data_IF_872212947473
#
_entry.id   IF_872212947473
#
_cell.length_a   1.000
_cell.length_b   1.000
_cell.length_c   1.000
_cell.angle_alpha   90.00
_cell.angle_beta   90.00
_cell.angle_gamma   90.00
#
_symmetry.space_group_name_H-M   'P 1'
#
loop_
_entity.id
_entity.type
_entity.pdbx_description
1 polymer ?
#
# COMPACT_ATOMS: atom_id res chain seq x y z
N UNK A 1 20.57 29.38 40.17
CA UNK A 1 20.97 29.21 38.86
C UNK A 1 20.99 28.01 38.59
N UNK A 2 20.00 27.29 38.06
CA UNK A 2 20.49 25.62 37.69
C UNK A 2 19.98 25.93 36.16
N UNK A 3 21.14 25.61 35.52
CA UNK A 3 21.01 24.88 33.70
C UNK A 3 20.52 23.48 33.50
N UNK A 4 19.49 22.61 33.60
CA UNK A 4 19.18 21.77 32.99
C UNK A 4 19.10 21.04 31.76
N UNK A 5 20.65 20.17 31.81
CA UNK A 5 21.09 19.41 29.95
C UNK A 5 19.12 19.01 29.83
N UNK A 6 19.14 19.52 28.19
CA UNK A 6 18.10 18.78 27.19
C UNK A 6 19.22 17.66 25.87
N UNK A 7 18.86 16.52 26.67
CA UNK A 7 19.97 15.47 25.94
C UNK A 7 19.05 14.99 25.38
N UNK A 8 19.50 14.20 23.80
CA UNK A 8 19.30 13.85 22.32
C UNK A 8 17.90 12.54 22.61
N UNK A 9 16.89 12.62 22.29
CA UNK A 9 15.87 11.48 21.95
C UNK A 9 15.78 11.44 20.43
N UNK A 10 16.13 10.83 19.73
CA UNK A 10 15.95 10.35 18.46
C UNK A 10 15.29 9.05 18.27
N UNK A 11 14.11 8.77 18.24
CA UNK A 11 13.31 7.56 18.33
C UNK A 11 13.15 7.49 16.79
N UNK A 12 14.07 6.57 16.70
CA UNK A 12 13.88 5.48 15.51
C UNK A 12 12.44 5.35 15.18
N UNK A 13 11.70 5.38 14.11
CA UNK A 13 10.32 4.84 13.29
C UNK A 13 10.44 3.87 12.67
N UNK A 14 9.76 2.98 13.23
CA UNK A 14 10.29 1.72 12.36
C UNK A 14 9.19 1.21 11.45
N UNK A 15 9.36 1.50 10.09
CA UNK A 15 8.06 1.05 9.24
C UNK A 15 7.51 -0.13 9.15
N UNK A 16 6.37 0.37 8.99
CA UNK A 16 5.26 -0.95 9.24
C UNK A 16 4.37 -0.41 7.73
N UNK A 17 4.86 -1.19 6.95
CA UNK A 17 3.80 -1.10 5.90
C UNK A 17 3.01 -2.81 6.17
N UNK A 18 1.48 -1.83 6.44
CA UNK A 18 0.71 -3.04 6.39
C UNK A 18 0.42 -3.80 4.91
N UNK A 19 0.74 -5.03 5.35
CA UNK A 19 0.49 -5.90 3.92
C UNK A 19 -1.03 -6.48 4.79
N UNK A 20 -1.91 -6.44 4.07
CA UNK A 20 -2.74 -7.07 4.10
C UNK A 20 -3.31 -8.45 3.85
N UNK A 21 -3.77 -9.36 4.58
CA UNK A 21 -3.73 -10.32 4.22
C UNK A 21 -3.02 -11.61 4.49
N UNK A 22 -2.05 -12.06 4.87
CA UNK A 22 -1.24 -13.13 5.12
C UNK A 22 -0.40 -13.57 6.26
N UNK A 23 -0.81 -12.87 7.32
CA UNK A 23 -0.20 -12.72 8.49
C UNK A 23 -0.52 -13.26 9.33
N UNK A 24 -1.64 -14.75 9.44
CA UNK A 24 -2.07 -15.27 10.35
C UNK A 24 -1.75 -17.01 10.10
N UNK A 25 -0.66 -17.09 10.16
CA UNK A 25 -0.03 -18.67 9.87
C UNK A 25 1.00 -18.61 11.16
N UNK A 26 1.42 -18.06 11.61
CA UNK A 26 2.99 -17.89 12.53
C UNK A 26 2.98 -17.82 13.80
N UNK A 27 1.86 -18.38 14.49
CA UNK A 27 1.77 -18.07 16.17
C UNK A 27 1.00 -19.57 16.68
N UNK A 28 1.08 -20.65 16.48
CA UNK A 28 1.60 -21.89 16.79
C UNK A 28 2.30 -22.83 16.52
N UNK A 29 3.78 -22.81 17.30
CA UNK A 29 5.05 -23.72 16.93
C UNK A 29 6.06 -23.59 17.58
N UNK A 30 6.19 -22.93 18.61
CA UNK A 30 7.27 -22.63 19.63
C UNK A 30 7.15 -23.09 20.99
N UNK A 31 7.02 -23.98 21.05
CA UNK A 31 7.40 -25.06 22.18
C UNK A 31 7.41 -26.83 22.43
N UNK A 32 8.81 -27.32 21.47
CA UNK A 32 8.78 -28.81 21.63
C UNK A 32 10.05 -28.62 22.18
N UNK A 33 10.60 -29.64 23.08
CA UNK A 33 11.63 -29.68 23.88
C UNK A 33 13.08 -29.76 22.87
N UNK A 34 14.28 -29.39 23.82
CA UNK A 34 15.53 -29.83 23.57
C UNK A 34 15.91 -31.68 23.95
N UNK A 35 15.88 -32.52 23.26
CA UNK A 35 16.43 -33.85 22.97
C UNK A 35 17.74 -33.81 23.16
N UNK A 36 18.51 -34.33 23.60
CA UNK A 36 20.19 -34.44 22.79
C UNK A 36 20.71 -35.18 21.63
N UNK A 37 21.06 -34.76 21.25
CA UNK A 37 21.52 -35.71 19.77
C UNK A 37 22.71 -37.03 20.49
N UNK A 38 22.53 -38.26 19.76
CA UNK A 38 23.48 -39.13 19.55
C UNK A 38 24.45 -39.06 18.10
N UNK A 39 25.60 -39.57 17.97
CA UNK A 39 26.39 -39.15 16.93
C UNK A 39 26.36 -40.09 15.76
N UNK A 40 27.17 -39.46 14.71
CA UNK A 40 27.40 -39.79 12.83
C UNK A 40 27.51 -40.82 12.80
N UNK A 41 26.48 -41.38 12.14
CA UNK A 41 26.98 -42.08 11.09
C UNK A 41 26.91 -42.51 9.64
N UNK A 42 28.03 -42.12 8.86
CA UNK A 42 28.08 -42.04 7.60
C UNK A 42 27.70 -42.77 6.92
N UNK A 43 26.51 -42.78 6.01
CA UNK A 43 25.97 -43.84 5.43
C UNK A 43 25.84 -42.93 3.88
N UNK A 44 26.81 -43.37 2.83
CA UNK A 44 26.49 -43.23 1.22
C UNK A 44 24.88 -43.89 0.82
N UNK A 45 23.99 -42.68 0.38
CA UNK A 45 23.14 -43.06 -0.17
C UNK A 45 22.76 -42.34 -1.29
N UNK A 46 22.79 -43.28 -2.91
CA UNK A 46 22.62 -42.48 -4.00
C UNK A 46 21.16 -41.58 -4.12
N UNK A 47 21.59 -40.62 -4.88
CA UNK A 47 21.24 -39.23 -5.18
C UNK A 47 19.76 -39.80 -6.06
N UNK A 48 18.73 -39.69 -5.64
CA UNK A 48 17.37 -40.03 -6.50
C UNK A 48 17.01 -38.37 -6.66
N UNK A 49 17.27 -37.60 -7.27
CA UNK A 49 16.40 -36.21 -7.29
C UNK A 49 14.90 -36.84 -7.74
N UNK A 50 14.28 -36.58 -6.63
CA UNK A 50 12.76 -36.69 -6.48
C UNK A 50 12.60 -35.04 -6.82
N UNK A 51 11.79 -34.81 -7.80
CA UNK A 51 11.50 -34.00 -8.68
C UNK A 51 9.91 -34.12 -7.72
N UNK A 52 9.97 -32.60 -7.14
CA UNK A 52 9.01 -31.98 -6.25
C UNK A 52 7.91 -31.36 -7.18
N UNK A 53 7.02 -32.22 -7.60
CA UNK A 53 5.81 -31.65 -8.03
C UNK A 53 5.13 -31.09 -7.21
N UNK A 54 5.51 -29.14 -7.20
CA UNK A 54 4.98 -28.27 -6.84
C UNK A 54 3.16 -28.42 -7.15
N UNK A 55 2.23 -28.63 -6.54
CA UNK A 55 0.85 -29.00 -7.11
C UNK A 55 0.62 -27.20 -7.40
N UNK A 56 0.12 -26.89 -9.14
CA UNK A 56 0.19 -25.80 -9.32
C UNK A 56 -1.63 -25.25 -9.22
N UNK A 57 -2.35 -25.70 -8.47
CA UNK A 57 -3.55 -25.06 -8.20
C UNK A 57 -4.16 -25.39 -6.70
N UNK A 58 -3.63 -24.85 -5.40
CA UNK A 58 -4.49 -25.26 -4.08
C UNK A 58 -5.98 -25.00 -4.31
N UNK A 59 -6.32 -26.12 -4.53
CA UNK A 59 -7.80 -25.76 -4.00
C UNK A 59 -8.27 -24.79 -2.95
N UNK A 60 -9.04 -23.44 -3.65
CA UNK A 60 -9.42 -22.54 -2.31
C UNK A 60 -10.27 -23.43 -1.28
N UNK A 61 -11.12 -24.55 -1.59
CA UNK A 61 -11.93 -25.05 -0.45
C UNK A 61 -11.61 -26.06 -0.06
N UNK A 62 -9.90 -26.76 0.00
CA UNK A 62 -9.07 -27.43 1.00
C UNK A 62 -8.24 -26.59 1.74
N UNK A 63 -7.87 -25.02 1.57
CA UNK A 63 -7.74 -24.22 2.52
C UNK A 63 -8.70 -24.20 3.59
N UNK A 64 -9.94 -23.99 2.94
CA UNK A 64 -11.18 -23.09 3.70
C UNK A 64 -11.74 -24.36 4.61
N UNK A 65 -11.49 -25.93 4.79
CA UNK A 65 -11.73 -27.19 5.22
C UNK A 65 -10.70 -27.14 6.22
N UNK A 66 -9.21 -27.07 5.78
CA UNK A 66 -8.01 -26.87 6.79
C UNK A 66 -8.34 -26.10 7.91
N UNK A 67 -8.66 -24.48 7.63
CA UNK A 67 -8.71 -23.28 8.30
C UNK A 67 -9.83 -23.49 9.29
N UNK A 68 -10.85 -24.19 8.97
CA UNK A 68 -12.18 -24.52 10.08
C UNK A 68 -11.72 -25.66 10.76
N UNK A 69 -11.30 -26.96 10.51
CA UNK A 69 -10.82 -27.54 11.10
C UNK A 69 -9.96 -26.95 12.36
N UNK A 70 -8.64 -26.37 11.64
CA UNK A 70 -7.41 -25.92 12.79
C UNK A 70 -8.53 -24.87 14.45
N UNK A 71 -9.36 -24.71 13.85
CA UNK A 71 -10.56 -23.32 14.41
C UNK A 71 -11.17 -24.07 15.44
N UNK A 72 -12.35 -25.28 14.54
CA UNK A 72 -12.77 -26.10 15.89
C UNK A 72 -12.31 -26.84 16.67
N UNK A 73 -11.01 -27.16 16.23
CA UNK A 73 -9.71 -28.22 17.38
C UNK A 73 -9.06 -26.72 18.68
N UNK A 74 -9.26 -25.67 18.28
CA UNK A 74 -9.03 -24.73 18.99
C UNK A 74 -9.85 -24.77 19.69
N UNK A 75 -11.49 -24.73 19.21
CA UNK A 75 -12.97 -24.27 20.58
C UNK A 75 -12.75 -25.16 21.58
N UNK A 76 -12.41 -26.39 21.01
CA UNK A 76 -12.11 -27.83 22.11
C UNK A 76 -11.38 -27.65 23.36
N UNK A 77 -10.15 -26.47 23.10
CA UNK A 77 -9.43 -26.85 24.57
C UNK A 77 -10.10 -26.65 25.71
N UNK A 78 -9.98 -27.35 26.64
CA UNK A 78 -10.57 -26.72 28.33
C UNK A 78 -9.61 -25.89 28.75
N UNK A 79 -8.49 -25.89 27.85
CA UNK A 79 -7.71 -24.81 29.09
C UNK A 79 -8.07 -22.88 28.14
N UNK A 80 -8.90 -22.88 26.89
CA UNK A 80 -9.41 -21.73 26.83
C UNK A 80 -10.11 -20.88 27.80
N UNK A 81 -9.51 -19.95 28.04
CA UNK A 81 -10.75 -18.96 28.78
C UNK A 81 -11.90 -18.57 28.60
N UNK A 82 -12.87 -18.51 29.33
CA UNK A 82 -14.40 -17.73 28.87
C UNK A 82 -14.06 -16.60 27.55
N UNK A 83 -13.41 -16.04 28.14
CA UNK A 83 -13.32 -14.56 27.20
C UNK A 83 -12.57 -15.13 25.88
N UNK A 84 -11.38 -15.55 25.91
CA UNK A 84 -10.48 -16.24 24.53
C UNK A 84 -11.68 -17.44 23.89
N UNK A 85 -12.52 -17.86 24.49
CA UNK A 85 -13.58 -18.88 23.43
C UNK A 85 -14.46 -17.58 22.72
N UNK A 86 -14.54 -16.40 23.41
CA UNK A 86 -15.96 -15.16 23.18
C UNK A 86 -14.89 -15.08 21.29
N UNK A 87 -13.60 -14.38 21.56
CA UNK A 87 -13.12 -14.08 20.58
C UNK A 87 -13.25 -15.10 19.10
N UNK A 88 -12.57 -15.84 19.64
CA UNK A 88 -12.44 -16.91 18.57
C UNK A 88 -14.27 -17.20 17.69
N UNK A 89 -15.06 -17.12 19.01
CA UNK A 89 -16.64 -17.29 18.05
C UNK A 89 -16.88 -15.87 17.33
N UNK A 90 -16.11 -14.90 17.66
CA UNK A 90 -16.58 -14.03 17.17
C UNK A 90 -15.98 -13.50 15.89
N UNK A 91 -14.81 -13.79 15.89
CA UNK A 91 -13.73 -13.87 14.47
C UNK A 91 -14.36 -15.26 13.65
N UNK A 92 -14.74 -16.14 13.71
CA UNK A 92 -14.85 -17.69 13.13
C UNK A 92 -15.91 -16.56 12.49
N UNK A 93 -16.82 -16.29 13.42
CA UNK A 93 -18.67 -15.80 12.43
C UNK A 93 -18.17 -14.68 11.64
N UNK A 94 -17.20 -13.60 11.37
CA UNK A 94 -17.03 -12.72 10.84
C UNK A 94 -16.05 -13.16 9.50
N UNK A 95 -14.99 -14.62 9.66
CA UNK A 95 -14.81 -15.26 8.62
C UNK A 95 -15.76 -15.89 7.86
N UNK A 96 -16.71 -16.64 8.37
CA UNK A 96 -17.55 -16.85 7.82
C UNK A 96 -18.73 -15.82 7.10
N UNK A 97 -19.01 -14.66 7.15
CA UNK A 97 -19.51 -13.74 6.84
C UNK A 97 -18.90 -13.43 5.34
N UNK A 98 -17.45 -13.59 5.69
CA UNK A 98 -17.01 -12.35 4.83
C UNK A 98 -16.86 -13.79 3.31
N UNK A 99 -16.39 -15.26 4.05
CA UNK A 99 -16.39 -15.92 2.66
C UNK A 99 -17.69 -16.09 1.90
N UNK A 100 -19.11 -16.33 2.40
CA UNK A 100 -20.04 -16.16 2.07
C UNK A 100 -19.86 -14.96 1.30
N UNK A 101 -20.13 -13.98 1.71
CA UNK A 101 -20.14 -12.63 0.85
C UNK A 101 -19.53 -12.64 -0.30
N UNK A 102 -17.88 -13.18 -0.04
CA UNK A 102 -16.98 -13.22 -1.62
C UNK A 102 -17.59 -14.15 -2.62
N UNK A 103 -18.13 -15.51 -1.69
CA UNK A 103 -18.74 -16.87 -3.05
C UNK A 103 -19.64 -16.38 -3.65
N UNK A 104 -20.87 -15.50 -2.80
CA UNK A 104 -21.69 -14.74 -3.83
C UNK A 104 -21.92 -13.87 -4.86
N UNK A 105 -20.76 -12.57 -4.37
CA UNK A 105 -20.16 -12.10 -5.71
C UNK A 105 -19.86 -12.41 -6.46
N UNK A 106 -18.86 -13.97 -6.64
CA UNK A 106 -18.38 -14.60 -7.79
C UNK A 106 -19.16 -15.18 -8.41
N UNK A 107 -20.77 -15.89 -7.56
CA UNK A 107 -21.57 -16.20 -8.35
C UNK A 107 -22.35 -15.30 -9.17
N UNK A 108 -22.62 -14.27 -8.61
CA UNK A 108 -22.95 -12.95 -9.95
C UNK A 108 -22.26 -12.60 -11.06
N UNK A 109 -20.93 -12.59 -11.05
CA UNK A 109 -20.06 -12.25 -12.09
C UNK A 109 -20.34 -13.28 -13.29
N UNK A 110 -20.13 -14.46 -12.54
CA UNK A 110 -20.29 -15.96 -13.66
C UNK A 110 -21.61 -16.21 -14.06
N UNK A 111 -22.38 -15.48 -13.78
CA UNK A 111 -23.86 -15.48 -14.08
C UNK A 111 -24.01 -14.19 -15.54
N UNK A 112 -23.19 -13.22 -15.31
CA UNK A 112 -23.56 -12.54 -16.06
C UNK A 112 -23.00 -12.95 -17.51
N UNK A 113 -21.91 -14.00 -17.44
CA UNK A 113 -21.23 -14.43 -18.89
C UNK A 113 -21.29 -15.10 -19.84
N UNK A 114 -23.09 -15.15 -19.78
CA UNK A 114 -23.82 -15.88 -20.96
C UNK A 114 -24.51 -15.12 -22.18
N UNK A 115 -23.94 -13.90 -22.15
CA UNK A 115 -24.22 -13.70 -23.48
C UNK A 115 -23.05 -14.21 -24.53
N UNK A 116 -23.75 -14.90 -25.16
CA UNK A 116 -23.11 -15.59 -26.48
C UNK A 116 -22.40 -14.06 -27.49
N UNK A 117 -20.81 -14.88 -27.81
CA UNK A 117 -19.85 -13.95 -28.43
C UNK A 117 -20.46 -13.82 -29.84
N UNK A 118 -21.29 -12.71 -29.91
CA UNK A 118 -21.73 -11.80 -30.97
C UNK A 118 -20.04 -12.17 -31.40
N UNK A 119 -20.35 -13.23 -33.06
CA UNK A 119 -19.21 -12.91 -34.37
C UNK A 119 -19.08 -11.66 -34.01
N UNK A 120 -16.78 -11.99 -33.90
CA UNK A 120 -16.15 -10.76 -33.68
C UNK A 120 -16.01 -10.06 -34.80
N UNK A 121 -16.57 -8.63 -34.64
CA UNK A 121 -17.18 -8.08 -35.98
C UNK A 121 -15.03 -7.28 -36.10
N UNK A 122 -14.80 -8.02 -37.11
CA UNK A 122 -12.95 -7.56 -36.70
C UNK A 122 -13.22 -5.94 -37.28
N UNK A 123 -13.07 -5.39 -36.33
CA UNK A 123 -13.14 -3.81 -35.88
C UNK A 123 -11.44 -3.30 -36.59
N UNK A 124 -12.04 -2.87 -38.35
CA UNK A 124 -10.54 -2.45 -38.92
C UNK A 124 -10.25 -0.89 -38.22
N UNK A 125 -10.17 -0.95 -36.86
CA UNK A 125 -9.48 -0.01 -36.53
C UNK A 125 -8.12 0.06 -37.51
N UNK A 126 -8.23 1.41 -38.33
CA UNK A 126 -7.25 2.10 -39.01
C UNK A 126 -6.53 2.56 -37.75
N UNK A 127 -5.30 2.39 -37.70
CA UNK A 127 -4.56 3.30 -36.87
C UNK A 127 -5.00 4.53 -37.31
N UNK A 128 -5.22 5.68 -35.99
CA UNK A 128 -5.83 7.03 -36.34
C UNK A 128 -4.30 7.56 -35.93
N UNK A 129 -4.10 8.82 -36.61
CA UNK A 129 -3.01 9.70 -36.33
C UNK A 129 -2.65 9.57 -35.06
N UNK A 130 -1.47 8.96 -34.27
CA UNK A 130 -0.96 9.35 -33.20
C UNK A 130 -0.97 10.87 -32.72
N UNK A 131 -1.79 11.31 -31.81
CA UNK A 131 -1.95 12.30 -31.46
C UNK A 131 -0.48 13.19 -30.35
N UNK A 132 0.58 13.80 -30.85
CA UNK A 132 1.61 13.90 -30.25
C UNK A 132 1.39 14.72 -29.47
N UNK A 133 1.32 14.09 -27.89
CA UNK A 133 0.98 15.25 -26.62
C UNK A 133 1.82 16.20 -26.86
N UNK A 134 1.10 17.08 -26.37
CA UNK A 134 1.99 18.34 -26.24
C UNK A 134 2.78 18.02 -25.05
N UNK A 135 3.80 19.27 -24.90
CA UNK A 135 4.75 19.45 -23.46
C UNK A 135 3.52 19.61 -22.48
N UNK A 136 4.16 18.58 -21.27
CA UNK A 136 3.18 18.22 -20.24
C UNK A 136 3.37 20.18 -19.31
N UNK A 137 2.35 20.27 -18.93
CA UNK A 137 2.10 21.33 -18.01
C UNK A 137 2.97 21.65 -17.16
N UNK A 138 3.77 22.57 -16.85
CA UNK A 138 4.53 22.23 -15.61
C UNK A 138 3.90 23.83 -14.86
N UNK A 139 4.10 23.79 -13.91
CA UNK A 139 4.22 24.71 -12.79
C UNK A 139 2.34 23.81 -11.58
N UNK A 140 1.96 25.25 -11.03
CA UNK A 140 0.89 24.85 -10.16
C UNK A 140 -0.41 24.92 -10.89
N UNK A 141 -0.70 23.59 -10.68
CA UNK A 141 -2.30 23.19 -12.02
C UNK A 141 -3.32 22.69 -10.86
N UNK A 142 -4.47 23.56 -11.14
CA UNK A 142 -5.63 23.60 -10.71
C UNK A 142 -6.34 22.57 -11.08
N UNK A 143 -5.99 22.53 -12.13
CA UNK A 143 -7.07 21.15 -12.85
C UNK A 143 -5.45 19.87 -13.26
N UNK A 144 -6.07 18.61 -12.83
CA UNK A 144 -5.48 17.49 -12.95
C UNK A 144 -5.81 16.38 -12.52
N UNK A 145 -5.91 15.35 -13.01
CA UNK A 145 -6.09 13.96 -12.51
C UNK A 145 -5.39 13.42 -11.56
N UNK A 146 -5.97 13.28 -10.21
CA UNK A 146 -5.19 12.90 -9.28
C UNK A 146 -4.81 11.15 -9.01
N UNK A 147 -3.61 10.66 -8.38
CA UNK A 147 -2.80 9.84 -8.88
C UNK A 147 -3.87 8.30 -7.97
N UNK A 148 -4.25 8.67 -6.74
CA UNK A 148 -5.22 8.31 -5.94
C UNK A 148 -6.73 7.99 -6.00
N UNK A 149 -7.62 7.41 -5.98
CA UNK A 149 -8.89 7.69 -6.02
C UNK A 149 -9.35 8.59 -4.96
N UNK A 150 -10.36 9.45 -4.77
CA UNK A 150 -11.17 10.03 -4.18
C UNK A 150 -11.75 9.30 -2.86
N UNK A 151 -11.61 8.17 -2.62
CA UNK A 151 -12.05 7.46 -1.73
C UNK A 151 -10.97 7.30 -0.37
N UNK A 152 -9.35 7.65 -0.55
CA UNK A 152 -8.73 7.79 0.05
C UNK A 152 -7.95 8.92 0.97
N UNK A 153 -8.21 10.11 -0.71
CA UNK A 153 -7.69 11.82 -0.24
C UNK A 153 -8.42 12.31 -1.35
N UNK A 154 -8.60 13.73 -0.56
CA UNK A 154 -9.02 14.76 -1.20
C UNK A 154 -7.53 15.50 -1.41
N UNK A 155 -7.68 15.82 -2.91
CA UNK A 155 -6.54 16.47 -3.37
C UNK A 155 -6.97 18.06 -3.67
N UNK A 156 -6.44 19.13 -3.34
CA UNK A 156 -6.59 20.79 -3.15
C UNK A 156 -6.09 21.07 -4.89
N UNK A 157 -4.26 20.89 -5.15
CA UNK A 157 -3.94 21.10 -6.39
C UNK A 157 -2.53 20.21 -6.03
N UNK A 158 -2.22 20.29 -7.52
CA UNK A 158 -0.70 19.41 -7.78
C UNK A 158 0.03 20.73 -8.00
N UNK A 159 1.67 20.47 -8.17
CA UNK A 159 2.65 21.16 -8.65
C UNK A 159 3.18 20.22 -9.17
N UNK A 160 4.07 20.74 -10.74
CA UNK A 160 4.47 19.58 -11.60
C UNK A 160 5.54 20.59 -12.02
N UNK A 161 6.54 19.88 -12.26
CA UNK A 161 8.29 20.44 -13.04
C UNK A 161 9.28 19.42 -13.06
N UNK A 162 10.32 19.88 -14.47
CA UNK A 162 11.65 18.85 -13.89
C UNK A 162 12.59 19.89 -13.17
N UNK A 163 13.10 18.66 -12.18
CA UNK A 163 13.99 18.95 -11.05
C UNK A 163 15.22 18.21 -11.64
N UNK A 164 16.49 19.14 -11.93
CA UNK A 164 17.94 18.34 -12.13
C UNK A 164 17.60 17.55 -13.12
N UNK A 165 16.83 17.12 -14.23
CA UNK A 165 16.68 16.13 -15.08
C UNK A 165 15.63 15.11 -14.79
N UNK A 166 14.72 15.31 -13.73
CA UNK A 166 13.68 14.39 -12.88
C UNK A 166 12.29 15.18 -13.05
N UNK A 167 11.92 14.41 -14.05
CA UNK A 167 10.16 14.83 -13.33
C UNK A 167 9.70 14.61 -12.02
N UNK A 168 8.91 15.95 -11.63
CA UNK A 168 8.44 15.78 -11.01
C UNK A 168 6.64 16.07 -10.31
N UNK A 169 5.84 15.47 -10.05
CA UNK A 169 4.22 15.88 -9.60
C UNK A 169 4.42 15.58 -8.45
N UNK A 170 3.92 16.84 -7.64
CA UNK A 170 3.15 16.82 -5.89
C UNK A 170 2.03 17.12 -6.09
N UNK A 171 1.38 16.16 -5.27
CA UNK A 171 0.14 16.44 -5.22
C UNK A 171 -0.25 16.73 -3.23
N UNK A 172 -0.86 17.91 -3.36
CA UNK A 172 -1.41 18.66 -2.54
C UNK A 172 -2.96 18.21 -1.49
N UNK A 173 -3.11 17.93 -0.36
CA UNK A 173 -4.13 17.57 0.10
C UNK A 173 -4.48 16.81 1.62
N UNK A 174 -5.93 16.53 1.48
CA UNK A 174 -5.82 15.80 3.24
C UNK A 174 -6.27 14.39 2.82
N UNK A 175 -6.23 13.64 4.22
CA UNK A 175 -6.75 12.02 4.24
C UNK A 175 -8.12 12.17 3.91
N UNK A 176 -9.44 11.69 3.33
CA UNK A 176 -10.50 11.42 3.36
C UNK A 176 -10.92 10.66 4.76
N UNK A 177 -10.25 9.97 5.20
CA UNK A 177 -10.95 9.75 6.50
C UNK A 177 -10.29 10.42 8.15
N UNK A 178 -9.11 11.38 7.86
CA UNK A 178 -8.58 12.55 8.93
C UNK A 178 -8.62 13.44 8.13
N UNK A 179 -9.46 14.68 7.92
CA UNK A 179 -9.49 15.79 6.83
C UNK A 179 -8.75 16.85 7.77
N UNK A 180 -8.43 16.56 9.21
CA UNK A 180 -7.49 17.51 9.72
C UNK A 180 -5.84 17.28 9.36
N UNK A 181 -5.55 16.01 9.10
CA UNK A 181 -3.96 15.75 8.57
C UNK A 181 -4.00 15.97 6.78
N UNK A 182 -3.61 17.31 6.87
CA UNK A 182 -2.53 17.38 5.73
C UNK A 182 -1.63 16.75 4.95
N UNK A 183 -1.32 16.24 3.89
CA UNK A 183 -0.46 15.21 2.91
C UNK A 183 -0.24 15.83 1.72
N UNK A 184 1.21 15.42 1.47
CA UNK A 184 1.67 15.71 -0.16
C UNK A 184 2.42 14.27 -0.41
N UNK A 185 1.75 13.74 -1.78
CA UNK A 185 1.99 12.66 -2.58
C UNK A 185 3.14 13.41 -3.84
N UNK A 186 4.18 12.76 -3.41
CA UNK A 186 5.10 12.97 -4.31
C UNK A 186 5.42 11.84 -5.36
N UNK A 187 5.53 11.83 -6.77
CA UNK A 187 5.68 10.84 -7.54
C UNK A 187 6.94 11.58 -8.97
N UNK A 188 7.74 10.94 -9.15
CA UNK A 188 8.86 10.88 -9.62
C UNK A 188 9.37 10.01 -10.99
N UNK A 189 9.99 10.50 -11.89
CA UNK A 189 10.57 9.87 -13.00
C UNK A 189 11.24 10.45 -13.57
N UNK A 190 12.45 9.24 -13.77
CA UNK A 190 13.56 10.00 -15.11
C UNK A 190 13.50 10.30 -16.40
N UNK A 191 12.40 10.31 -17.55
CA UNK A 191 11.86 10.09 -18.01
C UNK A 191 10.82 10.80 -18.54
N UNK A 192 10.66 11.25 -19.93
CA UNK A 192 9.22 11.99 -20.64
C UNK A 192 9.86 11.12 -22.58
N UNK A 193 9.13 10.11 -22.28
CA UNK A 193 9.86 10.01 -23.91
C UNK A 193 8.11 9.51 -24.41
N UNK A 194 7.72 10.00 -25.80
CA UNK A 194 6.64 9.99 -26.72
C UNK A 194 5.46 10.59 -25.69
N UNK A 195 5.71 11.37 -24.64
CA UNK A 195 4.58 11.40 -24.46
C UNK A 195 3.84 10.19 -23.24
N UNK A 196 4.95 9.83 -22.69
CA UNK A 196 5.07 8.81 -21.66
C UNK A 196 5.69 8.79 -20.66
N UNK A 197 5.46 8.94 -19.20
CA UNK A 197 6.70 9.02 -18.26
C UNK A 197 7.16 7.51 -17.87
N UNK A 198 8.23 7.66 -17.82
CA UNK A 198 9.27 5.84 -17.96
C UNK A 198 9.65 6.34 -16.90
N UNK A 199 10.25 5.13 -16.06
CA UNK A 199 11.21 4.77 -15.35
C UNK A 199 11.29 5.66 -13.75
N UNK A 200 9.98 5.30 -13.08
CA UNK A 200 9.42 5.41 -11.76
C UNK A 200 11.03 5.64 -11.12
N UNK A 201 10.65 6.31 -9.67
CA UNK A 201 11.98 6.85 -9.05
C UNK A 201 11.04 6.60 -8.12
N UNK A 202 11.87 6.49 -6.76
CA UNK A 202 11.25 6.86 -5.45
C UNK A 202 10.73 8.02 -4.70
N UNK A 203 9.29 7.95 -4.97
CA UNK A 203 8.11 8.67 -4.41
C UNK A 203 7.92 8.40 -3.16
N UNK A 204 6.46 9.30 -2.82
CA UNK A 204 6.08 8.74 -1.84
C UNK A 204 5.07 9.57 -0.80
N UNK A 205 4.57 9.54 -0.04
CA UNK A 205 3.42 10.04 0.81
C UNK A 205 3.79 10.52 1.90
N UNK A 206 3.73 11.80 2.31
CA UNK A 206 4.84 12.90 3.90
C UNK A 206 3.43 13.50 4.48
N UNK A 207 3.02 13.31 5.22
CA UNK A 207 2.26 13.87 6.38
C UNK A 207 2.81 15.23 6.71
N UNK A 208 1.63 16.24 6.50
CA UNK A 208 2.07 17.56 6.86
C UNK A 208 2.76 17.11 8.90
N UNK A 209 4.01 18.15 9.34
CA UNK A 209 3.98 17.91 10.46
C UNK A 209 3.06 18.99 11.54
N UNK A 210 2.14 19.23 11.23
CA UNK A 210 0.99 20.40 11.61
C UNK A 210 -0.44 19.32 10.91
N UNK A 211 -1.22 19.14 12.23
CA UNK A 211 -2.46 18.82 11.90
C UNK A 211 -3.70 20.27 12.02
N UNK A 212 -3.43 21.25 10.69
CA UNK A 212 -3.89 22.18 10.35
C UNK A 212 -4.90 21.87 9.08
N UNK A 213 -4.89 20.56 8.33
CA UNK A 213 -6.54 20.52 7.57
C UNK A 213 -5.53 20.24 6.12
N UNK A 214 -6.26 20.36 4.84
CA UNK A 214 -5.92 19.91 3.60
C UNK A 214 -4.54 21.13 3.40
N UNK A 215 -3.71 20.47 2.50
CA UNK A 215 -2.95 21.47 2.21
C UNK A 215 -2.61 22.02 1.09
N UNK A 216 -2.37 23.52 0.53
CA UNK A 216 -2.69 23.60 -0.95
C UNK A 216 -1.40 23.94 -1.62
N UNK A 217 -0.71 23.99 -2.17
CA UNK A 217 0.70 24.28 -2.69
C UNK A 217 0.06 25.94 -3.72
N UNK A 218 1.09 27.09 -2.89
CA UNK A 218 0.76 28.18 -2.97
C UNK A 218 2.15 29.03 -3.91
N UNK A 219 3.54 28.58 -4.07
CA UNK A 219 4.17 29.04 -4.56
C UNK A 219 5.34 27.59 -4.51
N UNK A 220 6.37 28.19 -5.44
CA UNK A 220 7.25 27.35 -5.73
C UNK A 220 8.36 28.12 -5.86
N UNK A 221 9.90 28.09 -5.39
CA UNK A 221 10.81 28.76 -5.41
C UNK A 221 11.76 28.12 -4.91
N UNK A 222 12.91 28.22 -6.05
CA UNK A 222 14.64 27.48 -5.76
C UNK A 222 14.18 25.81 -4.84
N UNK A 223 13.30 24.97 -5.77
CA UNK A 223 13.24 23.64 -4.89
C UNK A 223 12.54 23.90 -3.75
N UNK A 224 11.84 25.06 -3.74
CA UNK A 224 11.03 24.26 -2.33
C UNK A 224 9.36 24.82 -2.59
N UNK A 225 8.85 24.11 -2.38
CA UNK A 225 7.00 24.16 -2.43
C UNK A 225 7.04 25.14 -0.90
N UNK A 226 6.03 25.98 -1.54
CA UNK A 226 5.42 26.67 0.10
C UNK A 226 3.77 26.19 0.02
N UNK A 227 3.59 25.99 0.60
CA UNK A 227 2.23 25.13 1.18
C UNK A 227 1.42 25.80 2.44
N UNK A 228 0.20 26.22 2.46
CA UNK A 228 -0.87 26.81 3.43
C UNK A 228 -1.52 25.65 3.60
N UNK A 229 -1.86 25.64 4.73
CA UNK A 229 -2.70 24.56 5.66
C UNK A 229 -4.46 25.65 5.56
N UNK A 230 -5.64 24.47 5.87
CA UNK A 230 -6.80 25.22 5.65
C UNK A 230 -7.13 25.95 6.54
N UNK A 231 -5.90 26.04 7.87
CA UNK A 231 -6.24 27.19 8.88
C UNK A 231 -5.27 28.21 8.82
N UNK A 232 -4.59 28.34 7.55
CA UNK A 232 -3.74 29.16 7.33
C UNK A 232 -2.10 29.58 7.54
N UNK A 233 -1.98 28.35 8.06
CA UNK A 233 -0.52 27.80 8.29
C UNK A 233 0.14 27.74 7.37
N UNK A 234 1.76 28.17 7.33
CA UNK A 234 2.56 28.40 6.15
C UNK A 234 3.35 27.00 6.70
N UNK A 235 3.79 25.92 5.54
CA UNK A 235 4.18 24.67 5.14
C UNK A 235 5.48 25.25 4.25
N UNK A 236 6.62 24.82 4.47
CA UNK A 236 7.73 24.72 3.31
C UNK A 236 8.29 23.15 3.31
N UNK A 237 7.97 22.42 1.92
CA UNK A 237 9.09 21.59 1.31
C UNK A 237 9.29 21.17 0.31
N UNK A 238 10.99 20.80 0.53
CA UNK A 238 11.90 20.47 -0.14
C UNK A 238 11.51 19.32 -1.05
N UNK A 239 11.64 19.93 -2.63
CA UNK A 239 11.36 18.64 -3.20
C UNK A 239 12.72 17.66 -3.71
N UNK A 240 13.96 18.34 -3.41
CA UNK A 240 15.14 17.39 -3.66
C UNK A 240 15.13 16.43 -2.42
N UNK A 241 15.16 17.06 -0.74
CA UNK A 241 15.01 15.90 -0.06
C UNK A 241 13.73 15.18 0.48
N UNK A 242 12.56 15.39 -0.68
CA UNK A 242 11.25 14.82 -0.29
C UNK A 242 11.05 15.22 1.47
N UNK A 243 11.05 16.31 1.93
CA UNK A 243 10.81 16.67 3.11
C UNK A 243 10.38 17.98 3.31
N UNK A 244 9.69 18.08 4.67
CA UNK A 244 9.19 19.30 5.08
C UNK A 244 10.83 20.15 6.26
N UNK A 245 10.96 21.29 5.60
CA UNK A 245 11.97 21.86 6.22
C UNK A 245 11.50 23.38 6.56
N UNK A 246 11.99 23.93 8.04
CA UNK A 246 11.40 24.74 8.97
C UNK A 246 11.53 26.27 7.70
N UNK A 247 10.96 27.06 8.20
CA UNK A 247 10.97 28.45 7.40
C UNK A 247 11.86 28.87 7.44
N UNK A 248 12.79 29.54 6.35
CA UNK A 248 14.21 30.25 6.34
C UNK A 248 14.31 31.29 6.58
N UNK A 249 14.50 32.01 7.53
CA UNK A 249 14.77 33.75 7.93
C UNK A 249 15.77 34.07 7.35
#
# INVERSE_FOLDING_TARGET
MQSITNLLGAKRWGLLLGIGAVGILALVGWRIGAASAPPSAVAQGKNSTSVISTPTSIDPFAIEQMLMATAAAALADPTLSEHGRRIYTDELQTLREQTTSVALARTRVAATKTAQPGTPVALNVTPGPISTMGPLPSGILRRFNPPLPGQTAIFTNAWRNEVDGVWVSTYAGAYTQNGDQGFIYVLRWQSWEGGILTDPLPGGLFDAPVQGGALTITAYTAGVLTLETQDGQTLFFDVRSLAFIPEQQ
#
